data_IF_371203075324
#
_entry.id   IF_371203075324
#
_cell.length_a   1.000
_cell.length_b   1.000
_cell.length_c   1.000
_cell.angle_alpha   90.00
_cell.angle_beta   90.00
_cell.angle_gamma   90.00
#
_symmetry.space_group_name_H-M   'P 1'
#
loop_
_entity.id
_entity.type
_entity.pdbx_description
1 polymer ?
#
# COMPACT_ATOMS: atom_id res chain seq x y z
N UNK A 1 -2.25 -10.56 -35.05
CA UNK A 1 -1.29 -9.15 -33.97
C UNK A 1 -1.47 -9.90 -33.04
N UNK A 2 -0.06 -9.86 -31.70
CA UNK A 2 0.06 -10.69 -30.51
C UNK A 2 -0.52 -9.26 -30.01
N UNK A 3 -1.36 -9.32 -28.84
CA UNK A 3 -1.55 -8.56 -27.70
C UNK A 3 -0.67 -8.65 -26.91
N UNK A 4 0.63 -7.79 -27.10
CA UNK A 4 0.81 -7.65 -25.52
C UNK A 4 0.18 -6.74 -24.57
N UNK A 5 0.02 -7.96 -23.61
CA UNK A 5 -0.57 -8.30 -22.30
C UNK A 5 0.66 -7.23 -21.84
N UNK A 6 0.42 -6.32 -21.43
CA UNK A 6 1.47 -5.88 -20.16
C UNK A 6 1.04 -5.95 -19.38
N UNK A 7 1.77 -7.01 -18.33
CA UNK A 7 1.38 -7.09 -17.17
C UNK A 7 1.86 -6.02 -15.98
N UNK A 8 0.80 -5.32 -15.56
CA UNK A 8 1.25 -4.18 -14.95
C UNK A 8 1.75 -4.35 -13.96
N UNK A 9 3.51 -4.49 -13.89
CA UNK A 9 4.05 -4.99 -12.58
C UNK A 9 3.66 -3.86 -11.62
N UNK A 10 2.92 -4.46 -10.23
CA UNK A 10 2.95 -3.64 -9.38
C UNK A 10 4.00 -3.28 -8.58
N UNK A 11 3.90 -1.53 -8.23
CA UNK A 11 5.65 -1.64 -8.42
C UNK A 11 5.49 -1.65 -6.36
N UNK A 12 6.83 -2.34 -6.03
CA UNK A 12 7.14 -2.33 -4.37
C UNK A 12 8.05 -1.10 -3.81
N UNK A 13 7.63 -1.12 -2.39
CA UNK A 13 8.62 -0.13 -1.95
C UNK A 13 8.37 -0.10 -0.61
N UNK A 14 10.13 -0.40 -0.41
CA UNK A 14 10.80 -0.74 1.30
C UNK A 14 11.01 0.44 2.24
N UNK A 15 10.06 0.61 3.12
CA UNK A 15 9.89 2.12 3.88
C UNK A 15 10.39 1.42 5.35
N UNK A 16 11.03 0.13 5.45
CA UNK A 16 11.16 -0.09 6.87
C UNK A 16 12.68 -1.07 6.72
N UNK A 17 13.33 -1.39 5.94
CA UNK A 17 14.57 -1.77 5.89
C UNK A 17 15.72 -1.78 6.42
N UNK A 18 16.73 -0.39 6.46
CA UNK A 18 16.89 0.69 7.50
C UNK A 18 16.68 0.88 8.70
N UNK A 19 15.57 0.12 9.95
CA UNK A 19 14.60 0.60 11.05
C UNK A 19 14.57 1.98 11.01
N UNK A 20 13.98 2.51 10.34
CA UNK A 20 13.83 4.27 10.48
C UNK A 20 13.18 4.34 11.21
N UNK A 21 12.78 5.49 11.95
CA UNK A 21 12.08 6.30 12.83
C UNK A 21 11.03 6.48 12.11
N UNK A 22 9.61 6.54 12.47
CA UNK A 22 8.51 7.01 12.40
C UNK A 22 8.46 7.93 11.24
N UNK A 23 9.25 9.32 11.36
CA UNK A 23 9.47 10.51 11.13
C UNK A 23 9.72 9.92 9.55
N UNK A 24 11.21 9.28 9.32
CA UNK A 24 12.10 9.13 8.40
C UNK A 24 11.07 8.54 8.08
N UNK A 25 10.45 7.25 8.00
CA UNK A 25 9.46 6.65 7.12
C UNK A 25 7.99 7.03 6.76
N UNK A 26 7.49 7.85 7.35
CA UNK A 26 6.35 9.08 6.54
C UNK A 26 7.14 10.03 5.69
N UNK A 27 8.42 10.38 6.02
CA UNK A 27 9.02 11.16 4.52
C UNK A 27 9.54 10.60 3.03
N UNK A 28 9.89 9.25 3.68
CA UNK A 28 10.06 8.57 2.18
C UNK A 28 8.44 7.70 2.02
N UNK A 29 7.71 7.70 2.67
CA UNK A 29 6.08 6.84 1.96
C UNK A 29 5.66 8.52 1.38
N UNK A 30 5.72 9.82 1.54
CA UNK A 30 5.37 10.92 1.20
C UNK A 30 6.13 11.38 -0.35
N UNK A 31 7.38 11.32 -0.11
CA UNK A 31 8.48 11.19 -1.57
C UNK A 31 7.77 10.29 -2.44
N UNK A 32 7.93 8.88 -1.98
CA UNK A 32 7.43 7.85 -3.11
C UNK A 32 6.26 8.01 -3.62
N UNK A 33 4.87 8.20 -2.61
CA UNK A 33 3.60 8.89 -3.11
C UNK A 33 3.72 9.98 -4.43
N UNK A 34 4.57 11.19 -4.11
CA UNK A 34 4.93 11.64 -4.63
C UNK A 34 5.26 11.53 -6.57
N UNK A 35 6.53 11.30 -6.22
CA UNK A 35 7.08 10.78 -6.95
C UNK A 35 5.89 9.61 -8.27
N UNK A 36 5.65 8.40 -7.61
CA UNK A 36 4.29 7.79 -8.38
C UNK A 36 2.81 7.69 -8.43
N UNK A 37 2.61 8.94 -8.30
CA UNK A 37 1.19 9.23 -8.34
C UNK A 37 0.52 9.45 -9.93
N UNK A 38 1.91 9.48 -10.59
CA UNK A 38 1.19 10.43 -12.06
C UNK A 38 1.41 9.17 -13.11
N UNK A 39 2.57 8.07 -12.69
CA UNK A 39 2.70 7.21 -13.54
C UNK A 39 2.68 5.03 -12.99
N UNK A 40 1.75 5.43 -11.82
CA UNK A 40 1.45 4.03 -11.34
C UNK A 40 -0.51 4.12 -11.09
N UNK A 41 -0.39 2.92 -11.50
CA UNK A 41 -2.27 3.20 -10.47
C UNK A 41 -2.46 2.59 -8.91
N UNK A 42 -1.50 1.69 -9.28
CA UNK A 42 -1.48 1.05 -7.86
C UNK A 42 0.51 0.48 -7.64
N UNK A 43 0.66 1.06 -6.19
CA UNK A 43 1.97 0.84 -5.69
C UNK A 43 1.73 -0.09 -4.38
N UNK A 44 2.83 -1.05 -3.88
CA UNK A 44 3.05 -1.30 -2.66
C UNK A 44 3.73 -1.12 -1.60
N UNK A 45 3.29 -0.56 -0.42
CA UNK A 45 4.24 0.06 0.37
C UNK A 45 4.36 -1.60 1.55
N UNK A 46 5.84 -1.92 1.89
CA UNK A 46 6.43 -2.37 2.82
C UNK A 46 7.24 -1.72 3.61
N UNK A 47 5.90 -1.65 5.33
CA UNK A 47 6.90 -0.95 6.49
C UNK A 47 6.77 -2.06 7.30
N UNK A 48 6.74 -3.25 7.25
CA UNK A 48 6.45 -4.09 8.42
C UNK A 48 5.99 -4.56 9.14
N UNK A 49 5.72 -5.60 10.01
CA UNK A 49 4.79 -6.49 10.23
C UNK A 49 4.71 -5.73 11.94
N UNK A 50 5.75 -5.43 12.37
CA UNK A 50 5.82 -4.11 13.67
C UNK A 50 5.94 -5.19 15.05
N UNK A 51 6.68 -6.12 14.59
CA UNK A 51 7.21 -7.36 15.83
C UNK A 51 8.06 -7.25 17.08
N UNK A 52 8.29 -6.10 17.82
CA UNK A 52 9.13 -5.92 19.04
C UNK A 52 8.60 -4.48 19.86
N UNK A 53 7.42 -4.02 19.95
CA UNK A 53 6.33 -3.29 20.82
C UNK A 53 6.88 -2.13 20.50
N UNK A 54 6.53 -0.96 20.47
CA UNK A 54 6.19 0.03 19.88
C UNK A 54 6.22 0.24 18.01
N UNK A 55 6.78 -1.17 17.52
CA UNK A 55 6.66 -1.50 16.29
C UNK A 55 5.58 -1.41 15.21
N UNK A 56 4.18 -1.41 15.89
CA UNK A 56 3.35 -0.58 15.52
C UNK A 56 3.08 0.86 14.84
N UNK A 57 4.16 1.66 15.39
CA UNK A 57 4.72 2.92 15.08
C UNK A 57 4.25 3.29 13.56
N UNK A 58 5.28 2.66 13.18
CA UNK A 58 5.43 3.17 11.66
C UNK A 58 3.74 2.59 10.71
N UNK A 59 3.36 1.54 10.76
CA UNK A 59 2.44 0.53 10.18
C UNK A 59 0.63 1.69 10.89
N UNK A 60 0.87 1.92 11.74
CA UNK A 60 0.20 2.85 12.17
C UNK A 60 -0.48 3.90 11.53
N UNK A 61 0.79 4.65 11.41
CA UNK A 61 1.12 6.22 11.10
C UNK A 61 0.93 6.15 9.98
N UNK A 62 1.39 5.11 8.77
CA UNK A 62 1.32 4.86 7.39
C UNK A 62 -0.18 4.88 7.35
N UNK A 63 -1.02 3.94 8.08
CA UNK A 63 -2.32 4.20 7.85
C UNK A 63 -3.32 5.23 8.05
N UNK A 64 -2.95 5.79 9.30
CA UNK A 64 -3.31 7.35 9.49
C UNK A 64 -3.02 8.83 8.14
N UNK A 65 -1.79 8.74 7.83
CA UNK A 65 -1.27 9.60 7.09
C UNK A 65 -2.41 9.04 5.67
N UNK A 66 -2.28 7.59 5.46
CA UNK A 66 -2.87 7.31 3.92
C UNK A 66 -4.89 7.41 3.54
N UNK A 67 -5.35 7.20 5.39
CA UNK A 67 -6.35 7.77 5.76
C UNK A 67 -6.97 9.31 5.17
N UNK A 68 -5.77 10.31 5.49
CA UNK A 68 -6.15 11.51 5.85
C UNK A 68 -5.93 12.08 4.30
N UNK A 69 -5.12 11.12 2.97
CA UNK A 69 -4.72 12.04 1.98
C UNK A 69 -6.01 11.36 1.46
N UNK A 70 -6.47 9.91 1.73
CA UNK A 70 -7.63 9.60 0.73
C UNK A 70 -8.80 10.49 1.06
N UNK A 71 -9.31 11.12 1.97
CA UNK A 71 -10.21 11.73 2.57
C UNK A 71 -9.87 13.53 2.16
N UNK A 72 -9.14 13.66 1.96
CA UNK A 72 -8.36 15.04 1.29
C UNK A 72 -8.20 14.72 -0.38
N UNK A 73 -8.70 13.63 -1.17
CA UNK A 73 -8.89 13.32 -2.28
C UNK A 73 -6.89 13.75 -3.00
N UNK A 74 -6.31 13.03 -2.41
CA UNK A 74 -5.12 12.88 -3.42
C UNK A 74 -4.47 11.90 -3.67
N UNK A 75 -4.92 10.42 -2.70
CA UNK A 75 -4.90 8.89 -3.25
C UNK A 75 -6.34 8.76 -3.14
N UNK A 76 -6.78 7.66 -4.09
CA UNK A 76 -8.32 6.99 -4.42
C UNK A 76 -8.37 6.36 -3.50
N UNK A 77 -7.87 5.58 -2.76
CA UNK A 77 -7.74 4.91 -1.73
C UNK A 77 -6.61 3.25 -1.52
N UNK A 78 -6.70 2.79 -0.35
CA UNK A 78 -5.42 2.36 0.30
C UNK A 78 -6.13 1.23 0.66
N UNK A 79 -5.56 0.02 0.52
CA UNK A 79 -5.67 -1.40 0.96
C UNK A 79 -4.73 -2.04 2.26
N UNK A 80 -5.02 -2.19 3.68
CA UNK A 80 -4.02 -3.01 4.46
C UNK A 80 -3.86 -4.89 3.64
N UNK A 81 -2.83 -5.13 3.94
CA UNK A 81 -2.55 -6.39 3.24
C UNK A 81 -3.28 -7.72 4.24
N UNK A 82 -3.34 -7.12 5.56
CA UNK A 82 -4.11 -8.39 6.41
C UNK A 82 -5.68 -8.34 5.90
N UNK A 83 -6.26 -7.22 5.66
CA UNK A 83 -7.17 -7.02 5.08
C UNK A 83 -7.70 -7.58 3.92
N UNK A 84 -6.67 -7.97 3.17
CA UNK A 84 -6.74 -9.29 1.77
C UNK A 84 -7.24 -10.72 2.41
N UNK A 85 -7.38 -10.70 3.27
CA UNK A 85 -7.38 -12.06 4.16
C UNK A 85 -8.38 -12.17 4.79
N UNK A 86 -8.53 -11.10 5.82
CA UNK A 86 -9.47 -11.08 7.64
C UNK A 86 -10.58 -10.08 6.78
N UNK A 87 -11.97 -9.57 7.54
CA UNK A 87 -13.02 -8.90 7.35
C UNK A 87 -12.69 -7.63 8.39
N UNK A 88 -12.02 -6.53 7.33
CA UNK A 88 -12.14 -5.64 8.34
C UNK A 88 -12.22 -4.05 7.72
N UNK A 89 -13.86 -4.51 6.88
CA UNK A 89 -14.67 -3.12 6.13
C UNK A 89 -13.63 -2.39 5.17
N UNK A 90 -12.87 -3.28 4.50
CA UNK A 90 -12.02 -2.69 3.08
C UNK A 90 -12.85 -3.76 1.75
N UNK A 91 -13.56 -4.73 2.10
CA UNK A 91 -14.21 -5.83 1.29
C UNK A 91 -14.60 -5.37 0.36
N UNK A 92 -15.47 -3.99 0.15
CA UNK A 92 -15.49 -2.97 -1.20
C UNK A 92 -14.93 -2.59 -2.00
N UNK A 93 -14.07 -2.38 -1.15
CA UNK A 93 -12.69 -1.71 -1.93
C UNK A 93 -11.95 -2.73 -2.59
N UNK A 94 -11.54 -3.49 -1.77
CA UNK A 94 -10.85 -4.92 -1.90
C UNK A 94 -11.38 -5.31 -3.80
N UNK A 95 -12.85 -5.28 -3.35
CA UNK A 95 -13.58 -5.90 -4.80
C UNK A 95 -13.53 -5.04 -5.48
N UNK A 96 -13.75 -3.78 -5.53
CA UNK A 96 -13.30 -3.03 -6.37
C UNK A 96 -12.27 -2.51 -7.41
N UNK A 97 -10.99 -2.54 -6.70
CA UNK A 97 -9.69 -2.77 -7.23
C UNK A 97 -8.82 -3.94 -7.25
N UNK A 98 -9.48 -5.17 -7.16
CA UNK A 98 -8.92 -6.52 -7.45
C UNK A 98 -8.22 -6.86 -8.51
N UNK A 99 -8.51 -6.26 -9.42
CA UNK A 99 -7.72 -6.60 -10.51
C UNK A 99 -6.27 -5.58 -10.58
N UNK A 100 -6.45 -4.56 -9.96
CA UNK A 100 -4.88 -4.20 -9.61
C UNK A 100 -4.02 -4.66 -8.62
N UNK A 101 -4.05 -5.68 -7.92
CA UNK A 101 -3.37 -6.24 -6.55
C UNK A 101 -3.36 -7.73 -5.97
N UNK A 102 -4.64 -8.42 -7.23
CA UNK A 102 -5.04 -10.13 -7.37
C UNK A 102 -3.61 -10.51 -8.14
N UNK A 103 -2.94 -10.11 -8.84
CA UNK A 103 -1.34 -10.73 -9.27
C UNK A 103 -0.15 -10.54 -7.77
N UNK A 104 -0.33 -9.70 -7.36
CA UNK A 104 0.68 -9.86 -6.15
C UNK A 104 0.75 -11.13 -5.16
N UNK A 105 2.04 -11.17 -5.18
CA UNK A 105 2.05 -12.82 -4.09
C UNK A 105 1.66 -12.63 -2.72
N UNK A 106 1.30 -11.45 -2.22
CA UNK A 106 0.69 -11.20 -0.63
C UNK A 106 -0.45 -11.23 -1.06
N UNK A 107 -1.09 -11.20 -1.76
CA UNK A 107 -2.59 -10.85 -2.00
C UNK A 107 -3.18 -12.06 -1.45
N UNK A 108 -3.93 -12.22 -0.12
CA UNK A 108 -4.83 -12.58 0.54
C UNK A 108 -3.97 -13.91 1.30
N UNK A 109 -2.71 -13.76 1.72
CA UNK A 109 -1.72 -14.28 2.61
C UNK A 109 -1.77 -13.57 3.90
N UNK A 110 -2.62 -12.54 4.41
CA UNK A 110 -2.95 -11.88 5.23
C UNK A 110 -1.54 -11.06 5.51
N UNK A 111 -0.69 -10.39 4.50
CA UNK A 111 0.75 -10.11 5.16
C UNK A 111 0.53 -8.63 5.20
N UNK A 112 0.19 -8.26 6.82
CA UNK A 112 0.30 -7.57 7.92
C UNK A 112 1.10 -6.06 7.68
N UNK A 113 2.17 -6.83 7.27
CA UNK A 113 3.63 -5.64 6.89
C UNK A 113 3.35 -5.06 5.52
N UNK A 114 2.46 -4.83 4.81
CA UNK A 114 2.12 -4.11 3.73
C UNK A 114 1.03 -3.51 3.75
N UNK A 115 1.05 -2.07 2.53
CA UNK A 115 -0.21 -1.59 2.02
C UNK A 115 -0.08 -1.23 0.85
N UNK A 116 -1.48 -1.55 0.13
CA UNK A 116 -1.55 -0.90 -0.87
C UNK A 116 -2.28 0.31 -1.20
N UNK A 117 -1.42 1.04 -2.21
CA UNK A 117 -1.98 2.36 -2.16
C UNK A 117 -2.41 2.74 -3.66
N UNK A 118 -3.89 3.13 -3.49
CA UNK A 118 -4.43 2.86 -5.52
C UNK A 118 -4.74 4.98 -5.11
N UNK A 119 -4.15 4.92 -6.72
CA UNK A 119 -4.00 6.42 -7.19
C UNK A 119 -5.11 6.89 -8.01
N UNK A 120 -5.01 8.23 -7.98
CA UNK A 120 -6.32 8.61 -8.91
C UNK A 120 -5.88 7.94 -10.84
N UNK A 121 -6.51 7.50 -11.32
CA UNK A 121 -6.26 7.72 -12.83
C UNK A 121 -6.76 8.95 -13.23
#
# INVERSE_FOLDING_TARGET
>A
MIEYNWVITLKEFDIKTTMPTVAEAIHDLENIIKLTKNSNKVIKIIHGYGSHGVGGSIKVKVREILKQKMQRKEIKAYIPGEATHQMMGFDEIISHYKQLIETDEDFRKGNDGITYIIYRG
#
